data_IF_402146864968
#
_entry.id   IF_402146864968
#
_cell.length_a   1.000
_cell.length_b   1.000
_cell.length_c   1.000
_cell.angle_alpha   90.00
_cell.angle_beta   90.00
_cell.angle_gamma   90.00
#
_symmetry.space_group_name_H-M   'P 1'
#
loop_
_entity.id
_entity.type
_entity.pdbx_description
1 polymer ?
#
# COMPACT_ATOMS: atom_id res chain seq x y z
N UNK A 1 15.39 -20.51 -26.19
CA UNK A 1 14.05 -21.22 -25.89
C UNK A 1 12.43 -20.30 -26.45
N UNK A 2 11.18 -21.09 -26.47
CA UNK A 2 10.04 -20.43 -26.40
C UNK A 2 9.87 -20.40 -24.46
N UNK A 3 8.85 -19.55 -23.88
CA UNK A 3 9.28 -19.63 -22.74
C UNK A 3 7.21 -19.42 -22.77
N UNK A 4 6.21 -20.04 -22.45
CA UNK A 4 4.87 -20.03 -21.90
C UNK A 4 4.50 -19.63 -20.72
N UNK A 5 5.20 -19.57 -19.92
CA UNK A 5 5.02 -18.70 -18.21
C UNK A 5 6.24 -18.12 -17.47
N UNK A 6 6.58 -16.69 -17.60
CA UNK A 6 7.63 -16.17 -16.90
C UNK A 6 7.40 -16.45 -15.53
N UNK A 7 6.04 -16.62 -15.31
CA UNK A 7 6.22 -16.37 -14.08
C UNK A 7 6.08 -17.95 -13.00
N UNK A 8 6.42 -19.54 -13.95
CA UNK A 8 6.70 -20.91 -13.70
C UNK A 8 8.14 -21.03 -12.89
N UNK A 9 8.49 -21.86 -13.18
CA UNK A 9 9.72 -22.55 -12.20
C UNK A 9 11.10 -21.94 -13.21
N UNK A 10 11.32 -21.36 -14.50
CA UNK A 10 11.87 -20.99 -15.23
C UNK A 10 11.51 -20.20 -15.89
N UNK A 11 12.40 -19.45 -16.05
CA UNK A 11 12.33 -17.46 -16.47
C UNK A 11 12.80 -17.34 -18.24
N UNK A 12 13.97 -18.59 -18.41
CA UNK A 12 15.13 -18.20 -19.30
C UNK A 12 13.95 -18.57 -20.55
N UNK A 13 13.96 -17.49 -21.78
CA UNK A 13 13.10 -17.67 -22.90
C UNK A 13 12.94 -16.58 -23.43
N UNK A 14 12.10 -16.84 -24.51
CA UNK A 14 10.94 -15.90 -25.14
C UNK A 14 9.62 -16.28 -25.36
N UNK A 15 8.75 -15.35 -24.74
CA UNK A 15 7.40 -15.55 -25.10
C UNK A 15 6.61 -14.07 -25.03
N UNK A 16 5.18 -14.65 -24.77
CA UNK A 16 4.16 -12.98 -24.25
C UNK A 16 4.46 -13.17 -22.59
N UNK A 17 4.29 -12.11 -22.08
CA UNK A 17 4.57 -11.92 -20.59
C UNK A 17 3.09 -11.27 -20.31
N UNK A 18 3.00 -11.94 -18.71
CA UNK A 18 1.71 -11.14 -18.29
C UNK A 18 2.08 -9.71 -18.19
N UNK A 19 1.44 -8.94 -17.77
CA UNK A 19 1.28 -7.28 -17.06
C UNK A 19 0.03 -7.02 -16.53
N UNK A 20 0.08 -6.50 -15.06
CA UNK A 20 -0.17 -5.97 -14.01
C UNK A 20 -1.80 -5.06 -14.73
N UNK A 21 -2.27 -5.61 -15.58
CA UNK A 21 -3.65 -4.79 -16.04
C UNK A 21 -5.35 -5.84 -16.22
N UNK A 22 -6.11 -4.87 -15.97
CA UNK A 22 -7.31 -5.38 -15.89
C UNK A 22 -8.46 -4.88 -16.87
N UNK A 23 -8.68 -5.24 -17.99
CA UNK A 23 -9.94 -4.61 -19.00
C UNK A 23 -8.98 -3.68 -19.70
N UNK A 24 -7.75 -3.89 -20.16
CA UNK A 24 -6.82 -2.75 -20.76
C UNK A 24 -6.28 -1.64 -20.10
N UNK A 25 -6.36 -1.66 -19.12
CA UNK A 25 -5.78 -0.45 -17.81
C UNK A 25 -5.12 -0.83 -17.20
N UNK A 26 -4.18 0.01 -16.41
CA UNK A 26 -3.26 -0.59 -15.09
C UNK A 26 -4.16 -0.68 -13.97
N UNK A 27 -3.63 -2.02 -13.17
CA UNK A 27 -4.46 -2.51 -12.35
C UNK A 27 -3.23 -2.45 -10.85
N UNK A 28 -3.36 -1.02 -10.97
CA UNK A 28 -2.36 -0.75 -9.22
C UNK A 28 -3.34 -1.23 -8.18
N UNK A 29 -1.91 -0.94 -6.93
CA UNK A 29 -2.47 -1.53 -6.05
C UNK A 29 -3.40 -1.14 -5.03
N UNK A 30 -3.50 0.36 -5.37
CA UNK A 30 -4.69 1.24 -4.60
C UNK A 30 -6.03 0.39 -5.57
N UNK A 31 -6.24 0.02 -6.97
CA UNK A 31 -7.15 -0.17 -7.69
C UNK A 31 -7.84 -1.96 -6.89
N UNK A 32 -6.54 -2.71 -6.73
CA UNK A 32 -6.92 -4.05 -6.52
C UNK A 32 -7.15 -4.44 -4.91
N UNK A 33 -6.55 -3.40 -4.13
CA UNK A 33 -6.76 -3.43 -3.25
C UNK A 33 -7.66 -2.61 -1.97
N UNK A 34 -6.76 -1.10 -2.28
CA UNK A 34 -7.79 -0.60 -1.37
C UNK A 34 -8.91 0.41 -1.78
N UNK A 35 -9.36 0.35 -2.94
CA UNK A 35 -10.64 0.73 -3.34
C UNK A 35 -11.76 -0.07 -2.91
N UNK A 36 -11.34 -1.63 -2.98
CA UNK A 36 -12.61 -2.62 -2.29
C UNK A 36 -12.80 -2.58 -1.04
N UNK A 37 -10.97 -1.87 -0.34
CA UNK A 37 -11.44 -2.37 1.18
C UNK A 37 -12.43 -0.91 1.51
N UNK A 38 -12.07 0.07 0.93
CA UNK A 38 -12.23 1.33 1.37
C UNK A 38 -14.06 1.73 1.70
N UNK A 39 -14.91 0.48 1.26
CA UNK A 39 -16.12 0.23 1.59
C UNK A 39 -16.65 -0.24 2.83
N UNK A 40 -15.68 -0.90 3.96
CA UNK A 40 -15.67 -1.25 5.31
C UNK A 40 -15.64 0.07 5.68
N UNK A 41 -16.62 -0.27 6.81
CA UNK A 41 -16.40 1.21 8.29
C UNK A 41 -15.35 0.86 9.14
N UNK A 42 -14.39 -0.25 8.74
CA UNK A 42 -13.13 0.10 9.61
C UNK A 42 -11.98 0.28 8.83
N UNK A 43 -12.05 0.81 7.58
CA UNK A 43 -11.15 1.35 6.88
C UNK A 43 -11.15 2.64 6.78
N UNK A 44 -10.03 3.61 7.07
CA UNK A 44 -9.94 5.04 7.38
C UNK A 44 -8.30 5.10 6.11
N UNK A 45 -8.67 6.30 5.45
CA UNK A 45 -7.71 6.76 4.27
C UNK A 45 -7.49 8.16 4.22
N UNK A 46 -6.33 8.44 4.75
CA UNK A 46 -5.92 10.15 4.84
C UNK A 46 -5.35 10.20 3.44
N UNK A 47 -5.91 11.09 3.00
CA UNK A 47 -5.18 11.68 1.32
C UNK A 47 -4.27 12.91 1.80
N UNK A 48 -3.41 13.03 1.01
CA UNK A 48 -2.61 14.32 1.36
C UNK A 48 -1.93 14.81 2.75
N UNK A 49 -1.94 13.45 3.54
CA UNK A 49 -1.17 13.51 4.42
C UNK A 49 0.16 12.72 4.99
N UNK A 50 1.20 13.48 4.71
CA UNK A 50 2.61 12.91 5.47
C UNK A 50 2.72 13.05 6.74
N UNK A 51 3.03 11.24 6.62
CA UNK A 51 3.79 11.06 8.21
C UNK A 51 5.10 11.55 8.36
N UNK A 52 5.14 11.96 9.16
CA UNK A 52 6.55 13.33 9.62
C UNK A 52 7.18 12.57 10.58
N UNK A 53 6.45 11.71 11.86
CA UNK A 53 6.96 11.16 13.30
C UNK A 53 6.34 10.05 13.21
N UNK A 54 7.01 8.87 13.74
CA UNK A 54 6.62 8.29 14.82
C UNK A 54 6.58 8.84 16.57
N UNK A 55 5.74 8.72 16.87
CA UNK A 55 5.26 8.69 18.81
C UNK A 55 5.04 7.38 19.70
N UNK A 56 6.21 7.71 20.68
CA UNK A 56 6.75 6.59 21.49
C UNK A 56 6.09 6.92 23.13
N UNK A 57 5.72 5.63 23.41
CA UNK A 57 5.65 5.62 24.98
C UNK A 57 6.83 4.59 25.70
N UNK A 58 7.96 5.13 26.08
CA UNK A 58 9.20 4.66 26.26
C UNK A 58 9.81 3.71 25.11
N UNK A 59 9.87 2.47 24.94
CA UNK A 59 10.05 1.70 23.23
C UNK A 59 9.55 1.07 22.42
N UNK A 60 7.57 1.51 23.19
CA UNK A 60 6.35 0.99 21.95
C UNK A 60 6.05 2.57 21.23
N UNK A 61 5.68 2.34 20.07
CA UNK A 61 5.19 2.88 19.20
C UNK A 61 3.89 3.01 19.17
N UNK A 62 2.87 4.23 19.51
CA UNK A 62 1.68 4.29 19.83
C UNK A 62 0.98 5.31 18.91
N UNK A 63 1.67 5.89 17.76
CA UNK A 63 0.92 6.72 16.97
C UNK A 63 1.76 7.28 16.09
N UNK A 64 1.45 8.03 15.00
CA UNK A 64 2.27 9.21 14.31
C UNK A 64 1.54 10.40 14.18
N UNK A 65 2.74 11.44 14.15
CA UNK A 65 2.53 12.79 13.72
C UNK A 65 2.19 13.18 12.30
N UNK A 66 1.45 13.46 11.59
CA UNK A 66 1.35 13.57 10.27
C UNK A 66 0.85 15.29 9.75
N UNK A 67 1.48 15.56 8.75
CA UNK A 67 1.23 16.96 8.27
C UNK A 67 -0.14 16.81 6.97
N UNK A 68 -1.34 17.66 7.38
CA UNK A 68 -2.89 17.47 6.40
C UNK A 68 -3.19 19.28 6.21
N UNK A 69 -3.18 19.69 5.15
CA UNK A 69 -3.90 20.62 4.75
C UNK A 69 -3.02 22.31 5.49
N UNK A 70 -1.73 21.57 5.28
CA UNK A 70 -1.40 22.59 6.17
C UNK A 70 -1.28 22.58 8.19
N UNK A 71 -1.85 21.53 8.20
CA UNK A 71 -2.06 21.46 9.36
C UNK A 71 -1.34 20.08 10.11
N UNK A 72 -0.34 20.20 11.58
CA UNK A 72 0.23 19.27 12.33
C UNK A 72 -0.74 18.45 13.24
N UNK A 73 -1.22 17.18 12.34
CA UNK A 73 -2.25 16.44 13.47
C UNK A 73 -1.56 14.95 13.72
N UNK A 74 -2.41 14.17 14.56
CA UNK A 74 -1.90 12.72 15.12
C UNK A 74 -2.73 12.13 15.18
N UNK A 75 -2.27 10.83 14.73
CA UNK A 75 -3.00 9.46 14.56
C UNK A 75 -2.64 8.73 16.20
N UNK A 76 -3.59 8.05 16.33
CA UNK A 76 -2.74 6.93 17.60
C UNK A 76 -3.52 5.87 17.54
N UNK A 77 -2.30 4.66 17.07
CA UNK A 77 -2.05 3.43 17.21
C UNK A 77 -2.59 2.74 18.58
N UNK A 78 -3.47 1.55 18.73
CA UNK A 78 -4.12 1.03 19.63
C UNK A 78 -3.30 -0.41 19.50
N UNK A 79 -2.64 -0.90 18.40
CA UNK A 79 -1.57 -1.65 18.41
C UNK A 79 -0.40 -1.72 17.91
N UNK A 80 -0.45 -1.45 16.88
CA UNK A 80 0.85 -1.63 15.80
C UNK A 80 0.78 -0.21 15.01
N UNK A 81 1.81 0.31 14.60
CA UNK A 81 2.49 1.55 13.68
C UNK A 81 3.39 0.29 12.54
N UNK A 82 2.44 0.68 11.47
CA UNK A 82 3.43 -0.14 10.08
C UNK A 82 3.70 0.67 8.98
N UNK A 83 5.14 0.41 8.79
CA UNK A 83 5.92 1.80 7.38
C UNK A 83 5.93 0.85 6.85
N UNK A 84 5.48 1.37 5.02
CA UNK A 84 5.87 0.26 4.19
C UNK A 84 5.99 1.46 2.64
#
# INVERSE_FOLDING_TARGET
>A
PFNPDFNGASQEGVGVYQITTRNGRRMSAARAFLRPAMKRNNVRVETNALATKILFEGKRAVGIEYEQDGETKTARAGREVILS
#
